data_IF_750036791702
#
_entry.id   IF_750036791702
#
_cell.length_a   1.000
_cell.length_b   1.000
_cell.length_c   1.000
_cell.angle_alpha   90.00
_cell.angle_beta   90.00
_cell.angle_gamma   90.00
#
_symmetry.space_group_name_H-M   'P 1'
#
loop_
_entity.id
_entity.type
_entity.pdbx_description
1 polymer ?
#
# COMPACT_ATOMS: atom_id res chain seq x y z
N UNK A 1 10.52 4.12 -12.48
CA UNK A 1 10.61 2.69 -12.07
C UNK A 1 9.44 1.78 -11.17
N UNK A 2 9.65 0.46 -11.91
CA UNK A 2 8.18 -0.61 -10.77
C UNK A 2 9.46 -1.66 -10.59
N UNK A 3 9.46 -2.69 -9.32
CA UNK A 3 9.77 -3.59 -9.20
C UNK A 3 8.93 -5.03 -9.01
N UNK A 4 9.26 -6.39 -9.16
CA UNK A 4 8.40 -7.05 -9.24
C UNK A 4 8.76 -8.33 -8.15
N UNK A 5 8.59 -8.57 -7.25
CA UNK A 5 9.28 -9.86 -6.61
C UNK A 5 8.32 -11.00 -6.77
N UNK A 6 8.89 -11.59 -6.39
CA UNK A 6 8.31 -13.78 -6.45
C UNK A 6 8.40 -13.83 -4.87
N UNK A 7 7.06 -13.66 -4.01
CA UNK A 7 7.36 -14.54 -2.40
C UNK A 7 7.23 -16.46 -2.34
N UNK A 8 8.13 -16.29 -1.32
CA UNK A 8 7.94 -18.06 -1.53
C UNK A 8 8.93 -19.21 -2.17
N UNK A 9 10.26 -18.26 -2.50
CA UNK A 9 11.28 -18.80 -3.55
C UNK A 9 11.92 -20.00 -2.26
N UNK A 10 12.48 -21.18 -2.83
CA UNK A 10 13.23 -21.31 -1.66
C UNK A 10 14.66 -21.04 -1.30
N UNK A 11 15.62 -20.95 -0.45
CA UNK A 11 16.36 -19.98 0.25
C UNK A 11 16.15 -19.34 0.70
N UNK A 12 14.45 -18.35 0.32
CA UNK A 12 14.37 -16.99 1.25
C UNK A 12 13.56 -17.42 2.67
N UNK A 13 13.69 -16.48 3.46
CA UNK A 13 13.27 -16.87 4.89
C UNK A 13 12.61 -15.64 5.11
N UNK A 14 11.47 -14.91 5.87
CA UNK A 14 10.54 -14.04 6.06
C UNK A 14 11.74 -13.18 6.65
N UNK A 15 12.92 -13.32 7.85
CA UNK A 15 13.70 -12.11 7.86
C UNK A 15 14.65 -11.60 6.75
N UNK A 16 14.99 -12.95 5.47
CA UNK A 16 15.48 -12.15 4.33
C UNK A 16 14.52 -11.47 3.71
N UNK A 17 12.95 -11.33 3.41
CA UNK A 17 12.19 -11.37 2.92
C UNK A 17 11.73 -9.72 3.54
N UNK A 18 11.31 -9.59 4.67
CA UNK A 18 11.62 -8.10 5.47
C UNK A 18 12.80 -7.07 5.09
N UNK A 19 14.04 -7.54 5.25
CA UNK A 19 15.31 -7.05 4.56
C UNK A 19 15.24 -6.38 3.37
N UNK A 20 14.39 -7.35 2.59
CA UNK A 20 14.59 -7.22 1.27
C UNK A 20 13.78 -5.88 0.60
N UNK A 21 12.47 -5.66 1.66
CA UNK A 21 11.58 -4.93 1.19
C UNK A 21 11.94 -3.74 2.20
N UNK A 22 12.17 -3.43 2.99
CA UNK A 22 13.29 -2.69 4.11
C UNK A 22 13.93 -1.44 2.88
N UNK A 23 15.10 -2.29 2.05
CA UNK A 23 15.59 -1.85 1.58
C UNK A 23 14.92 -1.09 0.06
N UNK A 24 13.87 -1.90 -0.47
CA UNK A 24 13.21 -1.09 -1.56
C UNK A 24 12.09 -0.11 -1.60
N UNK A 25 11.65 -0.45 -0.20
CA UNK A 25 11.09 1.24 0.80
C UNK A 25 11.92 2.09 0.37
N UNK A 26 13.04 1.81 1.01
CA UNK A 26 13.88 2.79 1.52
C UNK A 26 14.55 3.42 0.05
N UNK A 27 14.81 2.91 -1.17
CA UNK A 27 14.81 3.40 -2.67
C UNK A 27 14.34 4.03 -3.30
N UNK A 28 14.45 5.65 -2.25
CA UNK A 28 13.38 6.68 -3.47
C UNK A 28 13.13 6.56 -5.32
N UNK A 29 13.60 6.03 -5.86
CA UNK A 29 13.63 5.28 -6.95
C UNK A 29 12.68 4.51 -7.72
N UNK A 30 12.42 3.86 -6.74
CA UNK A 30 11.00 2.39 -7.05
C UNK A 30 10.24 3.37 -6.61
N UNK A 31 9.00 3.41 -7.84
CA UNK A 31 7.87 4.09 -7.49
C UNK A 31 6.51 2.71 -7.20
N UNK A 32 7.00 1.63 -7.72
CA UNK A 32 5.94 0.45 -7.66
C UNK A 32 6.74 -0.47 -7.20
N UNK A 33 5.53 -1.46 -6.29
CA UNK A 33 6.18 -2.88 -5.71
C UNK A 33 5.08 -3.44 -6.37
N UNK A 34 5.32 -4.63 -6.84
CA UNK A 34 4.15 -5.90 -7.53
C UNK A 34 5.22 -7.24 -6.77
N UNK A 35 4.42 -7.86 -5.93
CA UNK A 35 4.49 -9.31 -5.68
C UNK A 35 3.52 -10.27 -5.87
N UNK A 36 4.13 -11.71 -6.06
CA UNK A 36 3.08 -12.65 -6.48
C UNK A 36 3.74 -13.85 -5.77
N UNK A 37 3.02 -14.55 -5.64
CA UNK A 37 3.18 -15.91 -5.36
C UNK A 37 4.21 -16.82 -6.13
N UNK A 38 4.79 -17.65 -5.56
CA UNK A 38 5.92 -18.58 -6.18
C UNK A 38 5.47 -19.82 -7.33
N UNK A 39 5.08 -19.61 -8.63
CA UNK A 39 4.28 -20.67 -9.61
C UNK A 39 5.43 -21.46 -9.70
N UNK A 40 5.10 -22.74 -9.19
CA UNK A 40 5.64 -23.94 -9.27
C UNK A 40 5.07 -24.56 -11.28
N UNK A 41 5.66 -24.49 -12.07
CA UNK A 41 5.03 -24.63 -13.20
C UNK A 41 6.20 -26.13 -13.76
N UNK A 42 5.47 -26.61 -14.41
CA UNK A 42 5.16 -28.02 -14.95
C UNK A 42 6.77 -28.62 -15.19
N UNK A 43 7.44 -27.37 -16.53
CA UNK A 43 8.58 -27.18 -17.37
C UNK A 43 9.55 -26.85 -16.82
N UNK A 44 9.37 -26.01 -15.50
CA UNK A 44 11.08 -25.23 -14.68
C UNK A 44 11.90 -26.26 -14.15
N UNK A 45 12.80 -25.87 -14.18
CA UNK A 45 13.82 -26.72 -13.50
C UNK A 45 13.61 -27.15 -11.27
N UNK A 46 12.92 -25.84 -11.31
CA UNK A 46 12.45 -25.78 -10.05
C UNK A 46 11.57 -26.95 -9.56
N UNK A 47 10.81 -27.55 -10.60
CA UNK A 47 9.88 -28.51 -10.42
C UNK A 47 10.45 -29.87 -10.84
N UNK A 48 11.43 -29.97 -11.14
CA UNK A 48 12.28 -31.46 -11.14
C UNK A 48 12.67 -32.42 -10.09
N UNK A 49 12.02 -33.29 -9.86
CA UNK A 49 12.06 -34.06 -8.51
C UNK A 49 13.43 -33.86 -8.09
N UNK A 50 14.58 -34.01 -8.20
CA UNK A 50 15.98 -33.83 -7.71
C UNK A 50 15.69 -32.55 -6.22
N UNK A 51 15.53 -31.49 -7.31
CA UNK A 51 15.12 -29.92 -6.93
C UNK A 51 14.30 -29.59 -5.80
N UNK A 52 12.94 -30.11 -5.85
CA UNK A 52 11.81 -30.34 -4.89
C UNK A 52 12.09 -31.02 -3.53
N UNK A 53 13.10 -32.42 -3.84
CA UNK A 53 13.07 -33.47 -2.84
C UNK A 53 14.65 -32.26 -1.69
N UNK A 54 15.38 -31.86 -2.68
CA UNK A 54 16.57 -30.96 -2.27
C UNK A 54 16.32 -30.16 -1.09
N UNK A 55 15.37 -29.10 -1.95
CA UNK A 55 14.64 -27.98 -0.89
C UNK A 55 13.30 -28.03 -0.30
N UNK A 56 12.86 -29.45 -0.54
CA UNK A 56 11.37 -30.15 0.40
C UNK A 56 10.24 -28.81 0.44
N UNK A 57 10.06 -28.81 -0.98
CA UNK A 57 9.29 -27.80 -1.50
C UNK A 57 7.80 -28.29 -1.46
N UNK A 58 7.35 -28.09 -0.81
CA UNK A 58 5.84 -27.98 -0.99
C UNK A 58 4.91 -27.37 -1.87
N UNK A 59 3.87 -28.08 -2.05
CA UNK A 59 3.20 -27.65 -3.38
C UNK A 59 1.52 -27.42 -3.14
N UNK A 60 1.49 -26.38 -3.52
CA UNK A 60 -0.52 -26.56 -3.48
C UNK A 60 -1.13 -26.11 -4.78
N UNK A 61 -1.89 -27.11 -5.37
CA UNK A 61 -2.98 -26.70 -6.35
C UNK A 61 -3.61 -25.94 -6.29
N UNK A 62 -3.63 -24.26 -6.93
CA UNK A 62 -4.79 -22.93 -6.35
C UNK A 62 -5.09 -22.98 -8.31
N UNK A 63 -6.89 -22.64 -7.85
CA UNK A 63 -7.21 -22.37 -8.71
C UNK A 63 -6.97 -20.74 -9.71
N UNK A 64 -6.72 -20.85 -10.75
CA UNK A 64 -6.14 -19.21 -11.52
C UNK A 64 -7.31 -18.38 -11.34
N UNK A 65 -7.13 -17.47 -10.78
CA UNK A 65 -8.15 -15.99 -11.43
C UNK A 65 -7.58 -15.40 -11.58
N UNK A 66 -7.70 -14.25 -12.70
CA UNK A 66 -7.08 -13.64 -13.46
C UNK A 66 -7.85 -11.92 -12.80
N UNK A 67 -6.51 -11.38 -12.09
CA UNK A 67 -6.70 -10.08 -11.34
C UNK A 67 -7.40 -9.12 -12.80
N UNK A 68 -8.64 -8.42 -12.23
CA UNK A 68 -9.42 -7.75 -12.76
C UNK A 68 -10.60 -8.15 -13.91
N UNK A 69 -10.22 -9.79 -14.19
CA UNK A 69 -10.86 -10.36 -14.73
C UNK A 69 -12.63 -10.61 -13.85
N UNK A 70 -13.80 -10.40 -14.93
CA UNK A 70 -15.15 -10.57 -14.75
C UNK A 70 -15.65 -12.07 -13.49
N UNK A 71 -16.13 -11.45 -12.38
CA UNK A 71 -16.69 -12.65 -11.61
C UNK A 71 -17.63 -13.60 -12.24
N UNK A 72 -18.54 -13.02 -13.33
CA UNK A 72 -19.22 -13.47 -14.13
C UNK A 72 -18.68 -14.88 -15.11
N UNK A 73 -17.22 -14.61 -15.53
CA UNK A 73 -16.46 -15.17 -16.58
C UNK A 73 -16.43 -16.27 -15.92
N UNK A 74 -16.90 -17.76 -16.22
CA UNK A 74 -17.02 -18.90 -15.91
C UNK A 74 -16.21 -19.89 -17.17
N UNK A 75 -15.14 -19.77 -17.75
CA UNK A 75 -14.65 -20.52 -18.33
C UNK A 75 -13.87 -21.69 -17.96
N UNK A 76 -12.90 -22.14 -18.81
CA UNK A 76 -12.73 -23.72 -18.29
C UNK A 76 -11.90 -23.24 -16.93
N UNK A 77 -12.35 -23.87 -15.68
CA UNK A 77 -10.82 -24.33 -14.54
C UNK A 77 -9.80 -24.25 -15.03
N UNK A 78 -8.92 -23.13 -14.60
CA UNK A 78 -7.49 -23.50 -15.07
C UNK A 78 -6.98 -23.60 -13.65
N UNK A 79 -5.86 -24.29 -13.23
CA UNK A 79 -5.07 -24.54 -11.91
C UNK A 79 -3.61 -24.51 -12.38
N UNK A 80 -3.23 -23.48 -11.27
CA UNK A 80 -1.45 -23.47 -10.80
C UNK A 80 -0.81 -24.66 -10.10
N UNK A 81 0.08 -24.90 -9.99
CA UNK A 81 0.97 -25.13 -8.53
C UNK A 81 1.57 -23.84 -7.72
N UNK A 82 1.51 -23.66 -7.03
CA UNK A 82 2.08 -22.66 -5.84
C UNK A 82 3.23 -23.54 -5.12
N UNK A 83 4.00 -22.58 -4.43
CA UNK A 83 5.18 -22.86 -3.42
C UNK A 83 4.54 -22.11 -2.06
N UNK A 84 4.44 -23.16 -1.06
CA UNK A 84 3.25 -23.36 -0.08
C UNK A 84 4.67 -23.53 1.37
N UNK A 85 5.66 -23.99 0.79
CA UNK A 85 6.91 -24.46 2.25
C UNK A 85 7.67 -24.55 1.75
N UNK A 86 8.44 -24.29 2.04
CA UNK A 86 10.35 -25.33 1.92
C UNK A 86 10.94 -25.55 3.18
N UNK A 87 12.77 -25.85 2.63
CA UNK A 87 13.49 -25.86 3.58
C UNK A 87 13.72 -24.62 4.51
N UNK A 88 13.64 -23.90 4.04
CA UNK A 88 13.87 -22.41 4.86
C UNK A 88 12.84 -21.55 4.94
N UNK A 89 11.73 -22.00 4.66
CA UNK A 89 10.08 -21.26 5.39
C UNK A 89 9.22 -22.43 5.56
N UNK A 90 8.84 -22.20 6.19
CA UNK A 90 7.36 -22.87 6.44
C UNK A 90 5.96 -21.82 6.24
N UNK A 91 4.53 -22.33 6.39
CA UNK A 91 3.42 -22.12 5.50
C UNK A 91 2.70 -20.43 6.66
N UNK A 92 3.34 -20.77 7.91
CA UNK A 92 2.78 -19.70 8.46
C UNK A 92 4.21 -18.85 8.47
N UNK A 93 5.12 -18.75 8.16
CA UNK A 93 6.16 -17.47 7.36
C UNK A 93 5.68 -17.12 6.26
N UNK A 94 4.99 -18.05 5.44
CA UNK A 94 4.89 -18.10 4.26
C UNK A 94 3.54 -16.86 3.90
N UNK A 95 2.34 -16.86 5.03
CA UNK A 95 1.40 -15.99 5.26
C UNK A 95 1.67 -14.91 5.80
N UNK A 96 3.07 -14.85 6.99
CA UNK A 96 3.17 -13.40 7.68
C UNK A 96 4.22 -12.54 6.42
N UNK A 97 5.15 -13.29 5.34
CA UNK A 97 5.60 -13.00 4.27
C UNK A 97 4.59 -12.13 2.99
N UNK A 98 3.16 -12.73 3.17
CA UNK A 98 2.21 -12.25 2.32
C UNK A 98 1.78 -10.69 3.43
N UNK A 99 1.61 -11.01 4.47
CA UNK A 99 1.21 -9.56 5.29
C UNK A 99 1.80 -8.63 4.97
N UNK A 100 3.47 -8.91 5.05
CA UNK A 100 4.50 -7.31 4.85
C UNK A 100 4.39 -7.18 3.57
N UNK A 101 4.03 -8.37 2.41
CA UNK A 101 3.83 -7.56 1.39
C UNK A 101 3.36 -7.14 0.95
N UNK A 102 1.58 -7.60 1.68
CA UNK A 102 0.20 -6.30 1.17
C UNK A 102 0.91 -5.50 1.82
N UNK A 103 1.65 -4.86 3.14
CA UNK A 103 1.49 -3.40 3.91
C UNK A 103 2.38 -2.84 2.65
N UNK A 104 3.02 -3.14 2.67
CA UNK A 104 4.29 -2.22 1.14
C UNK A 104 3.57 -2.22 0.36
N UNK A 105 2.64 -3.03 -0.52
CA UNK A 105 2.00 -2.68 -1.47
C UNK A 105 0.83 -1.56 -1.14
N UNK A 106 0.47 -1.60 -0.51
CA UNK A 106 -0.78 -0.38 -0.42
C UNK A 106 -0.16 0.37 0.48
N UNK A 107 0.46 0.32 1.75
CA UNK A 107 0.75 1.83 2.56
C UNK A 107 1.85 2.36 2.11
N UNK A 108 2.80 1.47 1.39
CA UNK A 108 3.52 2.61 0.71
C UNK A 108 3.76 2.72 -0.89
N UNK A 109 3.58 1.78 -1.55
CA UNK A 109 3.64 1.74 -3.01
C UNK A 109 2.50 2.74 -3.56
N UNK A 110 1.32 2.15 -2.98
CA UNK A 110 -0.01 2.42 -3.37
C UNK A 110 -0.40 4.07 -2.63
N UNK A 111 0.84 4.25 -1.77
CA UNK A 111 0.97 5.72 -0.80
C UNK A 111 0.15 6.10 0.12
N UNK A 112 -0.35 5.13 0.75
CA UNK A 112 -0.95 5.76 2.16
C UNK A 112 -0.42 6.38 3.18
N UNK A 113 1.03 5.36 3.22
CA UNK A 113 1.30 6.14 4.65
C UNK A 113 3.12 6.24 4.11
N UNK A 114 3.33 6.62 2.38
CA UNK A 114 4.53 6.69 1.83
C UNK A 114 5.39 7.81 2.47
N UNK A 115 4.77 8.87 2.92
CA UNK A 115 5.37 10.27 3.20
C UNK A 115 5.49 9.71 4.70
N UNK A 116 4.40 10.00 5.58
CA UNK A 116 4.25 9.49 6.71
C UNK A 116 5.43 8.63 7.07
N UNK A 117 5.61 7.55 6.67
CA UNK A 117 6.89 6.32 7.36
C UNK A 117 7.85 6.79 7.04
N UNK A 118 8.65 7.62 5.95
CA UNK A 118 9.24 8.71 5.43
C UNK A 118 9.77 9.45 6.74
N UNK A 119 9.03 10.15 7.16
CA UNK A 119 8.83 11.43 8.13
C UNK A 119 9.54 10.40 9.46
N UNK A 120 8.86 9.46 9.91
CA UNK A 120 9.31 8.62 11.02
C UNK A 120 11.08 8.08 11.45
N UNK A 121 11.51 7.78 9.98
CA UNK A 121 12.29 6.95 9.07
C UNK A 121 13.41 8.14 9.58
N UNK A 122 13.22 9.57 8.64
CA UNK A 122 14.08 10.32 9.09
C UNK A 122 14.29 11.47 10.15
N UNK A 123 13.32 11.41 10.95
CA UNK A 123 13.37 12.14 12.35
C UNK A 123 13.68 11.42 13.42
N UNK A 124 13.16 10.55 13.55
CA UNK A 124 13.19 9.00 14.25
C UNK A 124 14.36 7.62 14.44
N UNK A 125 14.54 7.86 12.87
CA UNK A 125 15.23 6.40 12.75
C UNK A 125 14.46 5.09 12.93
N UNK A 126 13.60 5.61 12.65
CA UNK A 126 12.03 3.84 12.54
C UNK A 126 12.27 3.68 11.34
N UNK A 127 12.62 2.08 11.34
CA UNK A 127 13.08 1.46 10.14
C UNK A 127 11.46 1.41 9.27
N UNK A 128 11.20 1.25 8.33
CA UNK A 128 9.96 1.00 7.54
C UNK A 128 9.04 -0.12 8.06
N UNK A 129 9.94 -1.03 8.04
CA UNK A 129 9.10 -2.45 8.56
C UNK A 129 9.00 -2.86 10.24
N UNK A 130 9.49 -2.09 10.95
CA UNK A 130 9.22 -1.28 12.22
C UNK A 130 8.10 -0.75 12.54
N UNK A 131 8.06 0.24 11.63
CA UNK A 131 6.76 1.45 11.76
C UNK A 131 5.44 0.51 11.04
N UNK A 132 5.79 -0.87 10.12
CA UNK A 132 4.71 -1.44 9.67
C UNK A 132 4.32 -2.97 10.99
N UNK A 133 5.44 -3.18 11.49
CA UNK A 133 5.03 -3.98 12.82
C UNK A 133 4.19 -3.33 14.01
N UNK A 134 4.81 -1.85 14.08
CA UNK A 134 3.75 -1.08 14.99
C UNK A 134 2.45 -1.11 14.21
N UNK A 135 2.08 -1.24 12.93
CA UNK A 135 1.06 -0.95 12.08
C UNK A 135 -0.14 -2.17 12.91
N UNK A 136 0.98 -3.10 12.42
CA UNK A 136 0.14 -4.55 12.28
C UNK A 136 -0.60 -5.12 13.93
N UNK A 137 0.44 -4.59 14.92
CA UNK A 137 0.07 -4.58 16.12
C UNK A 137 -1.08 -3.75 16.87
N UNK A 138 -1.46 -1.89 16.06
CA UNK A 138 -2.65 -1.67 15.93
C UNK A 138 -3.49 -2.28 15.25
N UNK A 139 -3.43 -2.63 14.41
CA UNK A 139 -4.31 -3.60 13.76
C UNK A 139 -5.18 -4.62 14.80
N UNK A 140 -4.37 -5.31 15.26
CA UNK A 140 -4.86 -6.60 15.78
C UNK A 140 -5.42 -6.39 17.67
N UNK A 141 -5.19 -4.88 18.12
CA UNK A 141 -5.54 -4.56 19.76
C UNK A 141 -6.45 -3.66 19.35
N UNK A 142 -6.59 -2.76 18.24
CA UNK A 142 -8.11 -1.73 18.34
C UNK A 142 -8.74 -2.02 16.85
N UNK A 143 -9.93 -1.89 17.31
CA UNK A 143 -10.95 -2.09 16.38
C UNK A 143 -11.08 -0.53 15.48
N UNK A 144 -11.02 -0.68 14.40
CA UNK A 144 -10.31 0.90 13.71
C UNK A 144 -10.79 0.01 12.02
N UNK A 145 -10.87 1.17 11.02
CA UNK A 145 -10.87 0.49 9.73
C UNK A 145 -10.18 0.14 8.98
N UNK A 146 -9.07 0.08 9.79
CA UNK A 146 -7.72 -1.03 9.56
C UNK A 146 -7.56 -1.87 9.98
N UNK A 147 -8.07 -2.30 11.43
CA UNK A 147 -8.20 -3.94 11.88
C UNK A 147 -9.98 -4.47 10.80
N UNK A 148 -10.31 -3.86 10.15
CA UNK A 148 -11.22 -4.44 9.38
C UNK A 148 -10.56 -4.92 8.08
N UNK A 149 -9.66 -4.09 7.68
CA UNK A 149 -8.90 -4.50 5.95
C UNK A 149 -7.90 -5.48 6.83
N UNK A 150 -7.34 -5.47 8.21
CA UNK A 150 -6.33 -6.66 8.27
C UNK A 150 -7.17 -7.76 8.27
N UNK A 151 -8.12 -8.00 9.16
CA UNK A 151 -9.42 -8.96 9.05
C UNK A 151 -9.54 -9.56 7.69
N UNK A 152 -9.57 -8.83 6.48
CA UNK A 152 -10.46 -9.15 5.45
C UNK A 152 -8.96 -9.80 4.39
N UNK A 153 -7.70 -9.04 4.62
CA UNK A 153 -6.57 -9.81 4.35
C UNK A 153 -6.16 -11.21 4.87
N UNK A 154 -6.47 -10.91 6.01
CA UNK A 154 -6.08 -12.57 6.70
C UNK A 154 -7.21 -13.75 6.69
N UNK A 155 -8.14 -13.02 6.06
CA UNK A 155 -9.13 -14.33 5.51
C UNK A 155 -8.75 -14.38 3.72
N UNK A 156 -8.24 -13.62 3.12
CA UNK A 156 -8.07 -13.68 2.35
C UNK A 156 -6.89 -14.23 2.13
N UNK A 157 -5.59 -14.68 2.79
CA UNK A 157 -4.77 -15.31 2.70
C UNK A 157 -5.01 -17.06 2.88
N UNK A 158 -5.82 -17.08 4.18
CA UNK A 158 -6.52 -18.36 4.52
C UNK A 158 -6.57 -19.00 3.72
N UNK A 159 -7.93 -18.48 2.37
CA UNK A 159 -8.35 -18.82 1.61
C UNK A 159 -8.11 -19.45 0.10
N UNK A 160 -6.71 -18.32 0.38
CA UNK A 160 -5.78 -18.46 -1.01
C UNK A 160 -4.71 -19.80 -0.85
N UNK A 161 -4.57 -20.11 0.68
CA UNK A 161 -3.41 -21.25 0.84
C UNK A 161 -4.07 -22.38 1.21
N UNK A 162 -5.19 -22.42 1.56
CA UNK A 162 -6.15 -23.38 1.26
C UNK A 162 -6.78 -24.65 0.08
N UNK A 163 -6.30 -23.75 -0.77
CA UNK A 163 -6.44 -24.44 -2.40
C UNK A 163 -7.42 -23.63 -2.93
N UNK A 164 -7.92 -22.61 -2.50
CA UNK A 164 -9.81 -21.92 -3.02
C UNK A 164 -9.49 -21.31 -4.17
N UNK A 165 -7.85 -20.66 -4.09
CA UNK A 165 -7.58 -19.53 -5.04
C UNK A 165 -7.92 -18.16 -4.16
N UNK A 166 -7.19 -17.51 -5.20
CA UNK A 166 -6.57 -15.83 -4.74
C UNK A 166 -8.16 -14.66 -5.98
N UNK A 167 -9.16 -15.23 -4.45
CA UNK A 167 -10.55 -14.50 -5.41
C UNK A 167 -11.29 -13.36 -5.37
N UNK A 168 -10.36 -12.52 -4.25
CA UNK A 168 -10.61 -11.33 -3.91
C UNK A 168 -12.05 -10.55 -4.79
N UNK A 169 -13.19 -10.49 -4.45
CA UNK A 169 -14.01 -9.44 -4.93
C UNK A 169 -14.69 -8.54 -4.20
N UNK A 170 -15.56 -7.53 -4.38
CA UNK A 170 -15.81 -6.57 -3.44
C UNK A 170 -17.32 -5.96 -4.36
N UNK A 171 -18.50 -5.89 -4.01
CA UNK A 171 -19.70 -5.78 -5.19
C UNK A 171 -19.56 -3.82 -4.83
N UNK A 172 -19.05 -3.66 -4.17
CA UNK A 172 -18.89 -1.78 -4.49
C UNK A 172 -18.24 -1.81 -4.72
N UNK A 173 -17.14 -2.27 -5.46
CA UNK A 173 -15.91 -2.05 -6.62
C UNK A 173 -16.24 -2.75 -7.90
N UNK A 174 -17.18 -2.91 -8.38
CA UNK A 174 -17.73 -3.51 -9.33
C UNK A 174 -17.81 -5.36 -9.17
N UNK A 175 -18.03 -6.24 -10.43
CA UNK A 175 -18.04 -7.50 -10.51
C UNK A 175 -16.82 -8.13 -11.38
N UNK A 176 -15.78 -7.75 -10.58
CA UNK A 176 -14.47 -8.39 -10.83
C UNK A 176 -13.44 -8.69 -9.82
N UNK A 177 -12.64 -9.35 -10.01
CA UNK A 177 -11.61 -9.66 -8.71
C UNK A 177 -10.69 -8.97 -8.94
N UNK A 178 -10.58 -8.27 -7.82
CA UNK A 178 -9.54 -7.28 -7.97
C UNK A 178 -8.44 -8.18 -6.59
N UNK A 179 -6.72 -7.43 -7.42
CA UNK A 179 -5.51 -8.09 -6.37
C UNK A 179 -6.23 -7.05 -4.73
N UNK A 180 -6.06 -8.07 -3.68
CA UNK A 180 -6.27 -7.96 -2.24
C UNK A 180 -5.75 -6.25 -1.76
N UNK A 181 -4.70 -5.92 -2.19
CA UNK A 181 -3.97 -4.62 -2.00
C UNK A 181 -4.49 -3.40 -3.02
N UNK A 182 -5.03 -3.47 -4.17
CA UNK A 182 -5.96 -2.31 -4.71
C UNK A 182 -6.95 -2.22 -4.04
N UNK A 183 -7.90 -3.10 -4.03
CA UNK A 183 -9.84 -3.42 -3.11
C UNK A 183 -9.11 -2.85 -2.07
N UNK A 184 -7.82 -3.01 -0.78
CA UNK A 184 -7.82 -2.45 0.21
C UNK A 184 -7.49 -0.83 -0.10
N UNK A 185 -6.69 -0.35 -0.70
CA UNK A 185 -6.54 0.78 -1.44
C UNK A 185 -7.47 1.47 -1.58
N UNK A 186 -8.87 1.07 -2.46
CA UNK A 186 -10.03 2.00 -3.00
C UNK A 186 -11.13 1.93 -1.66
N UNK A 187 -11.03 0.84 -0.79
CA UNK A 187 -12.30 0.83 0.33
C UNK A 187 -11.46 2.00 0.98
N UNK A 188 -10.31 2.21 1.67
CA UNK A 188 -9.49 3.08 2.30
C UNK A 188 -9.53 4.25 2.02
N UNK A 189 -9.48 4.53 0.97
CA UNK A 189 -9.51 5.99 0.34
C UNK A 189 -10.89 6.55 -0.27
N UNK A 190 -12.10 6.16 -0.29
CA UNK A 190 -13.33 6.49 -0.29
C UNK A 190 -13.96 7.40 0.59
N UNK A 191 -13.43 7.53 1.83
CA UNK A 191 -13.43 8.36 2.76
C UNK A 191 -12.60 8.94 2.98
N UNK A 192 -11.82 10.13 2.49
CA UNK A 192 -10.32 10.46 3.24
C UNK A 192 -10.50 11.10 4.62
N UNK A 193 -11.66 11.96 5.11
CA UNK A 193 -12.09 12.35 6.05
C UNK A 193 -11.70 11.47 7.30
N UNK A 194 -12.61 9.88 6.94
CA UNK A 194 -12.62 8.58 7.93
C UNK A 194 -10.89 8.13 8.28
N UNK A 195 -9.99 8.24 6.75
CA UNK A 195 -8.89 7.18 6.66
C UNK A 195 -8.06 8.52 7.70
N UNK A 196 -8.28 10.36 6.78
CA UNK A 196 -7.35 11.06 8.15
C UNK A 196 -7.52 10.69 9.54
N UNK A 197 -8.75 10.49 10.11
CA UNK A 197 -9.22 10.64 11.53
C UNK A 197 -8.29 9.55 11.76
N UNK A 198 -8.46 8.37 11.33
CA UNK A 198 -7.77 6.80 11.83
C UNK A 198 -6.19 6.64 11.29
N UNK A 199 -5.97 7.91 10.81
CA UNK A 199 -4.17 7.54 10.48
C UNK A 199 -3.84 8.42 12.09
N UNK A 200 -4.36 9.56 12.47
CA UNK A 200 -4.16 10.29 13.12
C UNK A 200 -4.26 9.78 14.28
N UNK A 201 -5.29 8.49 14.46
CA UNK A 201 -5.45 7.86 15.43
C UNK A 201 -4.41 6.51 16.24
N UNK A 202 -3.93 5.72 14.89
CA UNK A 202 -2.61 5.40 14.56
C UNK A 202 -1.37 5.70 15.07
N UNK A 203 -1.23 7.10 14.29
CA UNK A 203 0.25 7.65 14.80
C UNK A 203 -0.05 7.93 16.37
N UNK A 204 -1.16 8.24 16.89
CA UNK A 204 -0.88 8.78 18.62
C UNK A 204 -0.67 7.46 19.05
N UNK A 205 -0.69 6.45 18.68
CA UNK A 205 -0.41 4.82 19.34
C UNK A 205 1.42 4.49 19.17
N UNK A 206 1.62 5.05 18.17
CA UNK A 206 2.59 4.98 17.31
C UNK A 206 3.61 6.04 18.78
N UNK A 207 3.44 7.08 18.64
CA UNK A 207 4.44 7.86 19.30
C UNK A 207 4.31 7.59 20.69
N UNK A 208 2.98 6.95 21.38
CA UNK A 208 3.21 6.86 22.62
C UNK A 208 4.23 5.52 22.97
N UNK A 209 3.76 4.26 22.09
CA UNK A 209 4.60 3.47 22.47
C UNK A 209 5.82 3.23 21.98
N UNK A 210 6.42 4.23 21.08
CA UNK A 210 7.76 4.64 20.77
C UNK A 210 8.58 5.70 21.73
N UNK A 211 7.73 6.44 23.05
CA UNK A 211 8.44 7.66 23.21
C UNK A 211 8.54 8.89 22.66
N UNK A 212 7.76 9.43 21.42
CA UNK A 212 7.62 9.85 20.29
C UNK A 212 7.59 11.14 20.59
N UNK A 213 7.87 12.46 20.31
CA UNK A 213 7.33 13.60 20.83
C UNK A 213 7.11 14.37 19.73
N UNK A 214 6.74 14.28 18.50
CA UNK A 214 6.27 15.25 17.23
C UNK A 214 5.15 16.25 17.98
N UNK A 215 5.34 17.34 17.54
CA UNK A 215 4.69 18.31 18.20
C UNK A 215 2.70 17.92 17.06
N UNK A 216 1.57 17.80 17.47
CA UNK A 216 0.24 17.84 17.15
C UNK A 216 0.40 18.36 15.91
N UNK A 217 0.66 19.48 16.02
CA UNK A 217 0.24 20.29 14.60
C UNK A 217 1.00 20.01 13.41
N UNK A 218 1.99 19.23 14.05
CA UNK A 218 3.07 18.64 13.08
C UNK A 218 2.39 17.58 11.73
N UNK A 219 2.21 16.61 13.20
CA UNK A 219 1.36 15.25 12.77
C UNK A 219 -0.18 15.77 12.11
N UNK A 220 -0.66 16.73 12.46
CA UNK A 220 -1.87 16.68 11.80
C UNK A 220 -1.78 17.18 10.06
N UNK A 221 -0.77 18.59 10.37
CA UNK A 221 -0.01 18.63 8.79
C UNK A 221 -0.04 17.68 8.02
N UNK A 222 1.13 16.60 8.44
CA UNK A 222 1.93 15.59 8.10
C UNK A 222 0.38 14.95 7.49
N UNK A 223 -0.04 14.25 8.32
CA UNK A 223 -1.45 13.53 7.91
C UNK A 223 -2.44 14.20 6.34
N UNK A 224 -2.53 15.42 7.00
CA UNK A 224 -3.35 16.32 5.56
C UNK A 224 -2.42 16.33 4.40
N UNK A 225 -1.07 16.87 4.22
CA UNK A 225 0.27 16.39 3.33
C UNK A 225 -0.37 14.95 2.59
N UNK A 226 0.26 13.51 3.37
CA UNK A 226 -0.18 12.60 2.69
C UNK A 226 -1.22 12.62 2.10
N UNK A 227 -2.60 12.55 2.58
CA UNK A 227 -3.86 12.57 1.85
C UNK A 227 -4.03 13.67 1.09
N UNK A 228 -4.15 14.79 1.04
CA UNK A 228 -3.31 15.85 -0.14
C UNK A 228 -2.91 14.81 -1.47
N UNK A 229 -2.05 14.32 -1.26
CA UNK A 229 -1.25 13.50 -2.13
C UNK A 229 -1.95 12.71 -2.83
N UNK A 230 -2.60 11.91 -2.25
CA UNK A 230 -3.81 10.84 -3.21
C UNK A 230 -4.65 11.50 -3.96
N UNK A 231 -4.78 10.60 -4.92
CA UNK A 231 -6.45 10.99 -5.68
C UNK A 231 -7.49 9.97 -5.17
N UNK A 232 -8.59 10.87 -5.31
CA UNK A 232 -9.70 9.69 -4.29
C UNK A 232 -11.38 10.37 -5.64
N UNK A 233 -11.96 9.72 -5.74
CA UNK A 233 -13.50 9.94 -6.55
C UNK A 233 -13.79 11.36 -6.38
N UNK A 234 -13.82 11.87 -5.41
CA UNK A 234 -14.32 13.04 -4.55
C UNK A 234 -13.68 14.33 -5.17
N UNK A 235 -11.92 13.85 -5.79
CA UNK A 235 -10.87 15.03 -6.06
C UNK A 235 -11.59 15.54 -7.79
N UNK A 236 -12.90 15.96 -8.05
CA UNK A 236 -13.65 16.25 -9.46
C UNK A 236 -13.07 17.42 -9.88
N UNK A 237 -12.04 18.38 -9.17
CA UNK A 237 -11.28 19.52 -9.13
C UNK A 237 -9.90 19.25 -10.41
N UNK A 238 -9.70 19.79 -11.72
CA UNK A 238 -9.02 20.19 -12.51
C UNK A 238 -8.13 20.86 -11.62
N UNK A 239 -7.67 21.26 -10.66
CA UNK A 239 -6.40 21.75 -9.98
C UNK A 239 -7.09 22.11 -8.64
N UNK A 240 -6.19 20.78 -7.65
CA UNK A 240 -6.29 20.44 -6.18
C UNK A 240 -5.23 21.74 -5.58
N UNK A 241 -5.97 22.52 -5.05
CA UNK A 241 -5.09 23.20 -3.82
C UNK A 241 -4.98 23.28 -2.08
N UNK A 242 -4.33 23.26 -1.28
CA UNK A 242 -4.23 23.23 -0.02
C UNK A 242 -3.11 24.23 0.64
N UNK A 243 -3.77 24.18 1.67
CA UNK A 243 -2.61 25.13 2.62
C UNK A 243 -1.94 24.31 3.59
N UNK A 244 -1.01 24.46 4.15
CA UNK A 244 -0.02 23.58 5.02
C UNK A 244 1.06 24.62 5.69
N UNK A 245 1.06 23.96 7.18
CA UNK A 245 1.91 24.91 8.18
C UNK A 245 3.32 24.78 7.80
N UNK A 246 3.81 23.77 7.17
CA UNK A 246 5.53 22.92 6.84
C UNK A 246 5.66 23.06 5.58
N UNK A 247 6.93 23.72 5.35
CA UNK A 247 7.70 23.10 3.93
C UNK A 247 7.73 21.44 3.43
N UNK A 248 6.56 21.03 3.12
CA UNK A 248 6.44 19.41 3.10
C UNK A 248 7.68 19.21 1.91
N UNK A 249 7.16 19.70 0.58
CA UNK A 249 8.10 19.55 -0.57
C UNK A 249 9.34 19.56 -0.84
N UNK A 250 10.22 20.71 0.02
CA UNK A 250 11.35 20.78 0.30
C UNK A 250 11.90 19.84 1.23
N UNK A 251 11.20 19.46 2.18
CA UNK A 251 11.70 18.59 3.29
C UNK A 251 11.70 17.15 2.64
N UNK A 252 11.28 16.98 1.87
CA UNK A 252 10.59 15.67 1.54
C UNK A 252 11.60 15.68 -0.06
N UNK A 253 11.40 16.43 -0.75
CA UNK A 253 12.24 16.55 -1.90
C UNK A 253 13.87 16.95 -2.30
N UNK A 254 13.96 18.58 -1.83
CA UNK A 254 15.00 18.47 -1.76
C UNK A 254 16.04 18.42 -0.26
N UNK A 255 15.58 17.36 0.70
CA UNK A 255 16.18 16.99 1.96
C UNK A 255 16.50 18.54 2.81
N UNK A 256 15.67 19.45 3.02
CA UNK A 256 16.08 21.06 3.83
C UNK A 256 15.41 20.18 5.16
N UNK A 257 15.63 20.72 6.35
CA UNK A 257 14.95 21.02 7.81
C UNK A 257 13.71 21.43 7.46
N UNK A 258 12.51 20.51 8.41
CA UNK A 258 11.29 20.70 8.26
C UNK A 258 11.29 22.24 9.47
N UNK A 259 10.63 23.24 8.13
CA UNK A 259 10.69 24.43 8.79
C UNK A 259 8.77 25.01 8.97
N UNK A 260 8.28 25.38 9.52
CA UNK A 260 7.02 26.07 10.30
C UNK A 260 7.18 27.17 8.68
N UNK A 261 6.93 27.23 8.00
CA UNK A 261 6.61 28.38 6.40
C UNK A 261 5.06 27.69 5.96
N UNK A 262 4.29 28.93 6.36
CA UNK A 262 3.13 28.22 5.58
C UNK A 262 3.42 28.14 3.68
N UNK A 263 3.02 27.34 3.14
CA UNK A 263 3.09 26.86 2.11
C UNK A 263 1.81 26.75 1.51
N UNK A 264 0.83 27.21 0.11
CA UNK A 264 0.23 26.74 -0.32
C UNK A 264 0.86 25.94 -1.70
N UNK A 265 0.19 24.29 -1.44
CA UNK A 265 0.77 23.35 -2.90
C UNK A 265 -0.46 22.75 -3.86
N UNK A 266 -0.10 23.34 -4.63
CA UNK A 266 -1.15 22.61 -6.09
C UNK A 266 -0.62 22.10 -6.92
N UNK A 267 -1.78 20.96 -7.44
CA UNK A 267 -1.04 20.53 -8.57
C UNK A 267 -2.39 20.46 -9.83
N UNK A 268 -2.04 19.91 -10.74
CA UNK A 268 -3.35 19.55 -11.52
C UNK A 268 -4.06 17.89 -11.53
N UNK A 269 -5.16 18.16 -11.07
CA UNK A 269 -5.61 16.53 -10.75
C UNK A 269 -6.48 15.69 -12.20
N UNK A 270 -6.42 14.90 -12.13
CA UNK A 270 -6.82 13.72 -13.62
C UNK A 270 -7.95 14.05 -13.17
N UNK A 271 -8.85 14.37 -14.15
CA UNK A 271 -10.69 14.35 -13.95
C UNK A 271 -10.31 12.89 -13.99
N UNK A 272 -10.75 11.96 -13.02
CA UNK A 272 -11.59 10.20 -13.53
C UNK A 272 -12.97 10.84 -13.30
N UNK A 273 -13.69 11.03 -14.54
CA UNK A 273 -15.53 11.49 -14.52
C UNK A 273 -15.95 9.93 -14.19
N UNK A 274 -17.03 9.69 -13.82
CA UNK A 274 -18.02 8.13 -13.59
C UNK A 274 -18.21 8.22 -12.18
N UNK A 275 -18.78 6.66 -12.37
CA UNK A 275 -18.83 6.07 -10.70
C UNK A 275 -17.96 5.92 -10.21
N UNK A 276 -17.98 5.06 -9.06
CA UNK A 276 -17.00 4.63 -8.02
C UNK A 276 -15.91 3.55 -8.80
N UNK A 277 -16.91 2.52 -9.59
CA UNK A 277 -16.41 1.44 -10.22
C UNK A 277 -15.48 2.18 -11.14
N UNK A 278 -15.75 2.56 -12.16
CA UNK A 278 -14.95 3.18 -13.69
C UNK A 278 -13.77 3.76 -12.77
N UNK A 279 -13.79 4.77 -11.93
CA UNK A 279 -12.87 5.72 -11.09
C UNK A 279 -11.47 4.41 -10.43
N UNK A 280 -11.92 3.50 -9.61
CA UNK A 280 -11.20 2.64 -9.28
C UNK A 280 -10.30 1.51 -10.90
N UNK A 281 -11.11 1.31 -11.84
CA UNK A 281 -10.23 1.15 -13.09
C UNK A 281 -9.24 2.21 -13.33
N UNK A 282 -9.88 3.61 -13.44
CA UNK A 282 -8.77 4.67 -14.09
C UNK A 282 -7.73 5.14 -13.48
N UNK A 283 -8.18 4.52 -12.13
CA UNK A 283 -7.01 5.39 -10.90
C UNK A 283 -5.86 4.05 -10.25
N UNK A 284 -6.58 2.94 -10.29
CA UNK A 284 -5.69 2.00 -9.94
C UNK A 284 -4.91 1.15 -11.22
N UNK A 285 -6.37 0.13 -11.58
CA UNK A 285 -6.09 -0.55 -12.78
C UNK A 285 -5.23 0.05 -13.95
N UNK A 286 -6.12 0.91 -14.58
CA UNK A 286 -5.17 1.63 -15.87
C UNK A 286 -4.27 2.45 -15.38
N UNK A 287 -4.18 2.99 -14.07
CA UNK A 287 -3.04 4.19 -13.75
C UNK A 287 -2.05 3.94 -12.82
N UNK A 288 -1.88 2.91 -12.08
CA UNK A 288 -0.76 1.79 -11.43
C UNK A 288 -0.05 2.21 -12.08
N UNK A 289 0.42 1.80 -13.86
CA UNK A 289 1.95 1.88 -13.72
C UNK A 289 2.00 3.54 -14.65
N UNK A 290 0.97 3.67 -14.80
CA UNK A 290 1.31 5.92 -14.36
C UNK A 290 1.62 6.93 -13.72
N UNK A 291 1.02 6.39 -12.30
CA UNK A 291 0.61 6.38 -10.84
C UNK A 291 -0.18 7.35 -10.88
N UNK A 292 -1.24 7.27 -11.11
CA UNK A 292 -2.50 8.08 -10.96
C UNK A 292 -3.93 8.16 -10.18
N UNK A 293 -2.64 7.19 -8.96
CA UNK A 293 -3.43 7.14 -8.00
C UNK A 293 -2.87 7.56 -6.76
N UNK A 294 -1.60 8.80 -6.96
CA UNK A 294 -0.91 9.51 -5.83
C UNK A 294 -0.45 10.24 -6.77
N UNK A 295 -0.36 11.59 -6.06
CA UNK A 295 1.27 12.63 -6.51
C UNK A 295 2.40 12.53 -6.16
N UNK A 296 3.22 12.71 -6.28
CA UNK A 296 4.30 12.90 -5.96
C UNK A 296 4.82 14.19 -6.10
N UNK A 297 5.10 14.93 -4.40
CA UNK A 297 5.48 16.42 -3.81
C UNK A 297 6.57 17.28 -5.24
N UNK A 298 7.60 16.13 -5.82
CA UNK A 298 7.85 17.37 -6.71
C UNK A 298 7.20 17.62 -7.82
N UNK A 299 6.33 17.09 -8.14
CA UNK A 299 5.37 17.81 -9.33
C UNK A 299 4.35 18.79 -8.70
N UNK A 300 4.23 18.90 -7.12
CA UNK A 300 3.43 20.06 -6.58
C UNK A 300 4.25 21.39 -7.15
N UNK A 301 2.99 22.42 -7.43
CA UNK A 301 3.49 24.00 -7.85
C UNK A 301 3.16 24.37 -6.40
N UNK A 302 4.01 25.51 -6.11
CA UNK A 302 3.52 26.37 -5.16
C UNK A 302 2.78 27.66 -5.46
N UNK A 303 1.67 27.57 -4.82
CA UNK A 303 0.30 28.51 -5.79
C UNK A 303 0.56 29.85 -4.47
N UNK A 304 0.51 31.14 -5.02
CA UNK A 304 -0.21 32.25 -4.35
C UNK A 304 -0.90 32.19 -3.10
N UNK A 305 -0.86 32.09 -1.92
CA UNK A 305 -1.62 31.96 -0.41
C UNK A 305 -2.14 33.28 -0.95
N UNK A 306 -4.01 33.05 -1.33
CA UNK A 306 -4.39 33.89 -0.90
C UNK A 306 -4.63 34.42 0.13
N UNK A 307 -4.22 35.56 0.53
CA UNK A 307 -4.61 36.14 1.96
C UNK A 307 -6.14 36.40 1.89
N UNK A 308 -6.83 36.09 2.47
CA UNK A 308 -7.82 36.79 2.40
C UNK A 308 -8.08 37.86 3.24
N UNK A 309 -8.49 39.29 2.51
CA UNK A 309 -8.48 40.46 2.82
C UNK A 309 -10.12 39.86 4.16
N UNK A 310 -10.20 39.99 5.18
CA UNK A 310 -10.85 40.49 5.80
C UNK A 310 -11.41 41.50 5.66
N UNK A 311 -12.39 41.89 4.87
CA UNK A 311 -13.41 42.98 5.14
C UNK A 311 -14.07 43.18 6.05
N UNK A 312 -13.43 44.15 6.91
CA UNK A 312 -14.29 44.72 8.55
C UNK A 312 -14.90 45.81 7.74
N UNK A 313 -16.39 45.41 7.61
CA UNK A 313 -17.34 46.69 6.83
C UNK A 313 -17.87 46.73 8.61
#
# INVERSE_FOLDING_TARGET
TYTELIMGMPGETLESWKRGLEILVSDTKIGSIFIYNCGVFANAPMNQPIYVKHHKIKKLRSPIFLAHSSIHDRGMPEYEEISIGAASFSLDDLKETYLYSWLVQTFSSLGIFEYISKYYNKNYNLRFMEFFEIFLEYCRIKKSLFSDEYETVVEYIETGYSGKGWNHSDPKLGDIYWPIEEATWLRLTYDKKILLEETVNFLKFLEDKREFNTRNETLQDLVKFQMFLLTTRDDFRNIKSDDFEFNWKDYFVNDQELTSSKKNYQYENLVLEGDPILWGYKAVFYGRPSKKYKFHPEHLQEGKSELKLTQTV
#
